data_IF_743038935966
#
_entry.id   IF_743038935966
#
_cell.length_a   1.000
_cell.length_b   1.000
_cell.length_c   1.000
_cell.angle_alpha   90.00
_cell.angle_beta   90.00
_cell.angle_gamma   90.00
#
_symmetry.space_group_name_H-M   'P 1'
#
loop_
_entity.id
_entity.type
_entity.pdbx_description
1 polymer ?
#
# COMPACT_ATOMS: atom_id res chain seq x y z
N UNK A 1 18.07 29.39 47.84
CA UNK A 1 16.44 29.45 47.75
C UNK A 1 16.41 29.67 45.89
N UNK A 2 16.85 28.34 44.85
CA UNK A 2 16.89 28.04 44.02
C UNK A 2 15.79 27.90 42.96
N UNK A 3 15.44 29.47 42.24
CA UNK A 3 14.21 28.87 41.51
C UNK A 3 14.56 28.20 40.53
N UNK A 4 13.52 27.07 40.03
CA UNK A 4 13.68 26.26 38.77
C UNK A 4 13.73 27.17 37.68
N UNK A 5 14.23 27.07 36.62
CA UNK A 5 13.47 27.36 35.54
C UNK A 5 13.35 26.65 34.63
N UNK A 6 12.03 26.43 34.55
CA UNK A 6 11.15 25.17 33.74
C UNK A 6 11.37 25.80 32.57
N UNK A 7 11.78 25.21 31.38
CA UNK A 7 12.45 25.72 30.31
C UNK A 7 11.51 25.61 29.38
N UNK A 8 11.09 26.34 28.04
CA UNK A 8 10.15 26.29 27.35
C UNK A 8 9.51 24.57 27.06
N UNK A 9 10.65 24.37 26.91
CA UNK A 9 10.82 22.73 25.81
C UNK A 9 10.16 21.89 27.16
N UNK A 10 9.37 21.56 28.25
CA UNK A 10 8.58 20.97 29.22
C UNK A 10 6.86 21.50 29.54
N UNK A 11 6.91 22.68 28.91
CA UNK A 11 5.84 23.19 28.35
C UNK A 11 5.31 22.79 27.09
N UNK A 12 6.08 22.12 26.22
CA UNK A 12 5.65 21.70 24.94
C UNK A 12 5.53 20.13 25.42
N UNK A 13 6.49 19.33 25.68
CA UNK A 13 6.47 17.95 26.24
C UNK A 13 5.05 17.63 27.38
N UNK A 14 4.51 18.55 27.94
CA UNK A 14 3.24 17.90 28.23
C UNK A 14 2.37 18.64 27.06
N UNK A 15 1.86 19.55 26.42
CA UNK A 15 1.20 19.73 25.37
C UNK A 15 1.16 18.39 24.21
N UNK A 16 2.38 18.04 24.23
CA UNK A 16 2.30 16.56 23.37
C UNK A 16 2.13 15.55 23.95
N UNK A 17 2.08 15.23 24.99
CA UNK A 17 1.46 14.34 26.12
C UNK A 17 -0.13 14.18 26.37
N UNK A 18 -0.68 15.62 26.24
CA UNK A 18 -1.95 15.76 26.63
C UNK A 18 -2.64 15.59 25.16
N UNK A 19 -2.46 16.07 23.76
CA UNK A 19 -2.55 15.39 22.46
C UNK A 19 -2.28 13.92 22.08
N UNK A 20 -2.12 13.60 23.27
CA UNK A 20 -1.58 11.74 22.44
C UNK A 20 -3.19 10.86 21.82
N UNK A 21 -4.41 11.37 22.05
CA UNK A 21 -4.87 11.23 21.67
C UNK A 21 -5.62 11.38 20.23
N UNK A 22 -4.87 12.68 19.34
CA UNK A 22 -4.95 13.32 18.11
C UNK A 22 -4.23 12.62 16.91
N UNK A 23 -2.90 12.71 17.63
CA UNK A 23 -2.08 12.69 16.77
C UNK A 23 -2.25 11.31 15.59
N UNK A 24 -2.65 10.20 16.20
CA UNK A 24 -3.24 8.86 15.10
C UNK A 24 -3.61 9.21 13.95
N UNK A 25 -4.34 10.15 13.65
CA UNK A 25 -4.90 11.07 12.18
C UNK A 25 -4.19 11.67 11.78
N UNK A 26 -3.23 12.73 12.30
CA UNK A 26 -2.58 13.95 11.22
C UNK A 26 -1.45 13.04 10.93
N UNK A 27 -0.31 12.54 11.68
CA UNK A 27 0.96 11.79 10.69
C UNK A 27 0.92 10.56 9.59
N UNK A 28 -0.46 10.31 9.81
CA UNK A 28 -0.18 8.84 8.97
C UNK A 28 -0.54 9.25 7.19
N UNK A 29 -0.54 10.22 6.81
CA UNK A 29 -0.26 10.39 5.57
C UNK A 29 1.08 10.21 4.67
N UNK A 30 2.13 10.82 5.85
CA UNK A 30 3.21 10.88 5.95
C UNK A 30 4.56 9.92 6.33
N UNK A 31 3.97 9.41 7.72
CA UNK A 31 4.59 8.54 8.21
C UNK A 31 3.90 7.47 8.15
N UNK A 32 3.38 6.96 7.64
CA UNK A 32 2.42 5.56 7.38
C UNK A 32 3.72 4.61 6.42
N UNK A 33 4.66 6.07 5.83
CA UNK A 33 6.18 5.32 5.01
C UNK A 33 6.96 5.03 5.62
N UNK A 34 7.16 5.61 6.97
CA UNK A 34 8.38 6.11 7.43
C UNK A 34 8.54 5.04 9.29
N UNK A 35 6.78 5.28 9.49
CA UNK A 35 7.12 4.22 11.21
C UNK A 35 5.88 3.17 10.68
N UNK A 36 4.66 3.31 10.22
CA UNK A 36 4.50 2.18 9.86
C UNK A 36 4.63 0.63 9.01
N UNK A 37 5.99 0.89 8.60
CA UNK A 37 6.62 -0.60 7.61
C UNK A 37 7.35 -1.18 9.21
N UNK A 38 7.39 -0.88 10.60
CA UNK A 38 7.93 -1.20 11.55
C UNK A 38 7.46 -2.03 12.78
N UNK A 39 5.76 -1.58 12.67
CA UNK A 39 5.20 -1.97 13.60
C UNK A 39 4.21 -3.12 13.33
N UNK A 40 3.11 -2.95 12.47
CA UNK A 40 1.90 -3.93 12.63
C UNK A 40 1.42 -4.66 11.56
N UNK A 41 1.62 -4.60 10.27
CA UNK A 41 1.01 -5.74 9.10
C UNK A 41 2.25 -6.18 8.13
N UNK A 42 3.24 -5.15 7.94
CA UNK A 42 3.96 -5.32 6.44
C UNK A 42 4.68 -6.25 6.57
N UNK A 43 5.89 -6.14 7.52
CA UNK A 43 6.59 -7.06 8.48
C UNK A 43 5.99 -8.79 8.34
N UNK A 44 4.84 -8.65 9.25
CA UNK A 44 4.61 -10.03 8.69
C UNK A 44 4.07 -10.85 8.00
N UNK A 45 3.82 -9.85 6.68
CA UNK A 45 2.71 -10.49 5.75
C UNK A 45 4.64 -10.22 4.56
N UNK A 46 4.94 -9.86 5.65
CA UNK A 46 6.38 -9.99 4.47
C UNK A 46 7.52 -10.89 4.67
N UNK A 47 7.97 -11.30 5.52
CA UNK A 47 8.31 -12.78 5.92
C UNK A 47 7.22 -14.03 5.94
N UNK A 48 5.92 -13.83 5.87
CA UNK A 48 5.17 -14.79 5.23
C UNK A 48 5.92 -15.00 4.18
N UNK A 49 5.33 -14.09 2.89
CA UNK A 49 5.67 -14.10 1.60
C UNK A 49 7.26 -14.60 1.63
N UNK A 50 8.08 -13.99 1.45
CA UNK A 50 9.55 -14.50 1.63
C UNK A 50 9.65 -15.85 1.96
N UNK A 51 8.85 -16.55 3.03
CA UNK A 51 9.04 -17.88 3.84
C UNK A 51 8.32 -19.15 2.62
N UNK A 52 6.91 -18.81 1.97
CA UNK A 52 5.98 -19.23 0.99
C UNK A 52 6.43 -19.20 -0.36
N UNK A 53 7.27 -18.25 -0.58
CA UNK A 53 7.92 -18.17 -2.40
C UNK A 53 9.59 -19.00 -2.05
N UNK A 54 9.77 -19.34 -1.31
CA UNK A 54 11.23 -19.80 -1.38
C UNK A 54 10.97 -21.37 -2.30
N UNK A 55 11.94 -21.38 -3.83
CA UNK A 55 11.68 -22.51 -4.82
C UNK A 55 13.46 -22.81 -4.74
N UNK A 56 13.87 -23.93 -5.18
CA UNK A 56 14.88 -24.72 -5.63
C UNK A 56 15.67 -23.79 -6.61
N UNK A 57 17.14 -23.79 -6.64
CA UNK A 57 18.13 -23.40 -8.13
C UNK A 57 17.33 -23.95 -9.40
N UNK A 58 17.20 -24.96 -9.19
CA UNK A 58 16.35 -25.87 -10.48
C UNK A 58 15.33 -25.06 -10.91
N UNK A 59 13.99 -24.57 -10.03
CA UNK A 59 13.28 -24.14 -10.18
C UNK A 59 13.30 -22.60 -10.63
N UNK A 60 14.37 -21.78 -10.14
CA UNK A 60 14.46 -20.54 -9.92
C UNK A 60 15.02 -20.16 -11.89
N UNK A 61 15.85 -21.20 -11.88
CA UNK A 61 16.63 -21.14 -13.70
C UNK A 61 15.25 -21.34 -14.55
N UNK A 62 13.91 -21.94 -14.13
CA UNK A 62 13.03 -22.70 -14.65
C UNK A 62 11.98 -21.30 -15.38
N UNK A 63 11.56 -21.09 -13.39
CA UNK A 63 10.71 -19.96 -13.75
C UNK A 63 11.42 -18.27 -14.44
N UNK A 64 12.84 -17.96 -14.12
CA UNK A 64 13.58 -17.10 -15.04
C UNK A 64 13.39 -17.11 -16.32
N UNK A 65 13.84 -18.47 -16.68
CA UNK A 65 13.48 -18.75 -18.57
C UNK A 65 11.94 -18.23 -19.19
N UNK A 66 11.25 -18.69 -18.34
CA UNK A 66 9.62 -18.75 -18.17
C UNK A 66 8.99 -16.81 -18.26
N UNK A 67 9.79 -16.08 -17.46
CA UNK A 67 9.45 -14.90 -17.16
C UNK A 67 9.87 -14.34 -19.10
N UNK A 68 11.34 -14.34 -19.29
CA UNK A 68 12.06 -14.40 -20.11
C UNK A 68 11.07 -14.33 -21.57
N UNK A 69 10.64 -15.65 -21.38
CA UNK A 69 9.94 -15.79 -22.61
C UNK A 69 9.00 -15.06 -23.08
N UNK A 70 7.93 -14.73 -21.54
CA UNK A 70 6.82 -14.41 -21.77
C UNK A 70 7.16 -13.02 -22.18
N UNK A 71 7.98 -12.15 -21.65
CA UNK A 71 8.24 -10.95 -21.60
C UNK A 71 8.67 -10.69 -23.05
N UNK A 72 9.43 -11.74 -23.91
CA UNK A 72 9.46 -11.15 -25.67
C UNK A 72 8.08 -11.41 -25.99
N UNK A 73 7.30 -12.45 -25.48
CA UNK A 73 5.71 -12.71 -26.13
C UNK A 73 5.11 -10.90 -26.17
N UNK A 74 5.36 -10.54 -25.11
CA UNK A 74 4.69 -9.06 -24.53
C UNK A 74 5.33 -7.81 -25.57
N UNK A 75 6.35 -8.12 -25.44
CA UNK A 75 7.23 -7.08 -26.44
C UNK A 75 7.17 -7.14 -28.06
N UNK A 76 7.01 -8.21 -28.32
CA UNK A 76 6.81 -8.49 -30.00
C UNK A 76 5.47 -7.76 -30.51
N UNK A 77 4.35 -7.28 -29.56
CA UNK A 77 3.96 -6.63 -29.40
C UNK A 77 3.73 -4.75 -29.21
N UNK A 78 4.86 -4.59 -29.14
CA UNK A 78 4.82 -3.38 -28.65
C UNK A 78 6.01 -2.67 -29.15
N UNK A 79 6.02 -1.35 -29.25
CA UNK A 79 6.86 -0.49 -30.21
C UNK A 79 8.23 0.03 -29.73
N UNK A 80 9.73 -0.26 -30.00
CA UNK A 80 11.16 -0.42 -29.52
C UNK A 80 10.74 0.82 -28.03
N UNK A 81 10.61 1.54 -28.31
CA UNK A 81 10.96 2.43 -27.55
C UNK A 81 9.53 2.67 -26.28
N UNK A 82 8.75 1.79 -26.29
CA UNK A 82 7.95 1.46 -25.56
C UNK A 82 7.86 -0.25 -24.72
N UNK A 83 8.65 -1.30 -24.84
CA UNK A 83 9.33 -2.33 -24.50
C UNK A 83 9.69 -2.42 -23.05
N UNK A 84 9.26 -3.33 -22.25
CA UNK A 84 9.40 -3.52 -21.16
C UNK A 84 10.94 -4.66 -21.01
N UNK A 85 11.78 -3.78 -19.49
CA UNK A 85 12.56 -4.87 -19.62
C UNK A 85 12.50 -5.51 -18.40
N UNK A 86 13.31 -6.91 -18.15
CA UNK A 86 13.25 -7.47 -16.85
C UNK A 86 14.72 -7.52 -16.61
N UNK A 87 15.12 -6.77 -15.26
CA UNK A 87 16.37 -6.98 -14.96
C UNK A 87 16.54 -7.55 -13.59
N UNK A 88 17.33 -8.27 -13.27
CA UNK A 88 17.96 -9.80 -12.38
C UNK A 88 18.83 -8.39 -11.57
N UNK A 89 18.76 -8.29 -10.64
CA UNK A 89 19.44 -7.99 -9.16
C UNK A 89 19.84 -9.10 -9.00
N UNK A 90 21.46 -9.04 -8.46
CA UNK A 90 22.44 -9.41 -7.21
C UNK A 90 22.92 -8.71 -6.25
N UNK A 91 23.68 -9.63 -5.50
CA UNK A 91 24.56 -9.26 -4.28
C UNK A 91 25.64 -7.82 -4.66
N UNK A 92 26.13 -8.08 -5.89
CA UNK A 92 26.95 -7.23 -6.80
C UNK A 92 26.45 -5.87 -7.31
N UNK A 93 24.84 -5.96 -7.42
CA UNK A 93 24.31 -4.75 -7.73
C UNK A 93 24.59 -3.79 -7.39
N UNK A 94 25.18 -2.77 -7.74
CA UNK A 94 25.50 -0.93 -7.28
C UNK A 94 23.79 0.04 -7.11
N UNK A 95 23.60 0.21 -6.32
CA UNK A 95 22.33 1.20 -6.06
C UNK A 95 22.22 2.13 -4.47
N UNK A 96 22.18 2.77 -4.87
CA UNK A 96 21.75 3.96 -3.82
C UNK A 96 20.37 3.76 -3.11
N UNK A 97 19.46 3.75 -3.60
CA UNK A 97 18.41 3.13 -4.05
C UNK A 97 17.65 2.16 -3.48
N UNK A 98 17.16 2.47 -2.27
CA UNK A 98 16.46 2.19 -0.87
C UNK A 98 15.62 0.79 -1.07
N UNK A 99 14.53 0.91 -2.35
CA UNK A 99 13.84 -0.08 -2.74
C UNK A 99 14.74 -0.68 -3.70
N UNK A 100 15.76 -0.88 -4.33
CA UNK A 100 16.28 -1.65 -5.35
C UNK A 100 17.04 -2.64 -4.71
N UNK A 101 17.59 -1.88 -3.39
CA UNK A 101 18.13 -2.68 -1.81
C UNK A 101 17.23 -3.60 -1.72
N UNK A 102 16.32 -3.18 -0.98
CA UNK A 102 15.49 -4.58 -0.95
C UNK A 102 15.40 -5.42 -1.52
N UNK A 103 15.37 -5.04 -3.02
CA UNK A 103 14.98 -6.03 -3.83
C UNK A 103 16.36 -7.18 -4.33
N UNK A 104 17.80 -6.59 -4.14
CA UNK A 104 19.06 -6.87 -4.05
C UNK A 104 19.12 -7.99 -2.56
N UNK A 105 18.51 -7.48 -1.59
CA UNK A 105 18.30 -8.39 -0.66
C UNK A 105 17.59 -9.70 -0.92
N UNK A 106 16.73 -10.02 -1.70
CA UNK A 106 15.83 -11.27 -1.84
C UNK A 106 14.02 -10.59 -0.97
N UNK A 107 13.61 -9.25 -0.76
CA UNK A 107 13.05 -8.88 0.08
C UNK A 107 11.84 -8.11 -0.44
N UNK A 108 12.00 -8.08 -1.65
CA UNK A 108 10.46 -7.40 -2.46
C UNK A 108 10.90 -7.36 -3.99
N UNK A 109 10.22 -7.53 -4.85
CA UNK A 109 9.93 -7.47 -6.13
C UNK A 109 9.22 -6.18 -6.73
N UNK A 110 9.82 -5.73 -7.66
CA UNK A 110 8.82 -4.35 -8.26
C UNK A 110 8.80 -4.27 -9.93
N UNK A 111 7.66 -3.89 -10.41
CA UNK A 111 8.24 -3.30 -11.95
C UNK A 111 8.00 -1.68 -11.55
N UNK A 112 8.88 -0.85 -11.99
CA UNK A 112 8.82 0.08 -12.00
C UNK A 112 8.54 0.89 -13.55
N UNK A 113 7.19 1.51 -14.02
CA UNK A 113 7.06 2.53 -15.03
C UNK A 113 7.84 3.53 -15.46
N UNK A 114 8.84 4.06 -14.95
CA UNK A 114 9.67 5.25 -14.88
C UNK A 114 10.56 4.55 -15.82
N UNK A 115 11.18 3.49 -15.45
CA UNK A 115 11.92 3.12 -16.29
C UNK A 115 11.61 1.43 -17.30
N UNK A 116 10.31 1.44 -17.01
CA UNK A 116 9.41 0.21 -18.19
C UNK A 116 10.40 -1.19 -17.57
N UNK A 117 11.24 -1.32 -16.46
CA UNK A 117 11.78 -2.26 -16.41
C UNK A 117 11.11 -3.16 -14.63
N UNK A 118 10.78 -4.29 -14.82
CA UNK A 118 10.47 -5.10 -13.81
C UNK A 118 11.80 -5.74 -13.20
N UNK A 119 11.99 -5.92 -11.73
CA UNK A 119 13.03 -5.80 -11.09
C UNK A 119 13.02 -6.81 -10.37
N UNK A 120 13.92 -7.80 -10.29
CA UNK A 120 13.60 -9.07 -9.56
C UNK A 120 15.03 -9.67 -8.70
N UNK A 121 15.13 -10.31 -8.10
CA UNK A 121 16.25 -11.45 -7.28
C UNK A 121 15.63 -12.65 -7.38
N UNK A 122 16.98 -13.54 -7.99
CA UNK A 122 16.48 -15.19 -7.70
C UNK A 122 16.27 -15.31 -6.56
N UNK A 123 16.72 -15.12 -5.10
CA UNK A 123 16.18 -15.45 -4.30
C UNK A 123 14.77 -15.49 -3.86
N UNK A 124 13.91 -14.43 -4.72
CA UNK A 124 12.41 -13.95 -4.46
C UNK A 124 11.70 -14.00 -5.76
N UNK A 125 12.30 -15.16 -6.74
CA UNK A 125 11.89 -15.08 -8.51
C UNK A 125 9.82 -15.18 -8.30
N UNK A 126 9.28 -16.03 -7.69
CA UNK A 126 8.14 -16.09 -8.10
C UNK A 126 7.37 -15.16 -8.33
N UNK A 127 7.24 -13.65 -7.44
CA UNK A 127 6.34 -12.72 -7.59
C UNK A 127 6.81 -12.00 -9.26
N UNK A 128 7.45 -13.07 -9.91
CA UNK A 128 7.87 -11.93 -11.12
C UNK A 128 6.78 -11.94 -12.24
N UNK A 129 6.03 -12.85 -12.31
CA UNK A 129 4.57 -13.40 -12.73
C UNK A 129 3.34 -12.05 -12.70
N UNK A 130 3.90 -11.37 -11.39
CA UNK A 130 2.53 -10.57 -10.76
C UNK A 130 3.66 -9.08 -11.02
N UNK A 131 4.58 -9.01 -11.21
CA UNK A 131 4.99 -7.64 -11.84
C UNK A 131 5.68 -7.18 -13.64
N UNK A 132 5.25 -8.63 -13.93
CA UNK A 132 5.16 -8.56 -15.46
C UNK A 132 3.61 -8.06 -16.40
N UNK A 133 2.61 -8.44 -14.91
CA UNK A 133 1.06 -8.06 -15.29
C UNK A 133 0.80 -6.77 -14.62
N UNK A 134 1.54 -6.12 -13.62
CA UNK A 134 1.77 -4.29 -13.40
C UNK A 134 2.45 -4.30 -15.08
N UNK A 135 3.27 -4.54 -15.49
CA UNK A 135 3.93 -4.00 -16.50
C UNK A 135 3.30 -4.15 -17.84
N UNK A 136 2.24 -5.26 -18.31
CA UNK A 136 1.47 -5.34 -18.99
C UNK A 136 0.33 -4.46 -18.50
N UNK A 137 -0.14 -4.26 -17.93
CA UNK A 137 -1.41 -3.31 -17.47
C UNK A 137 -1.16 -1.94 -17.19
N UNK A 138 0.42 -1.34 -17.50
CA UNK A 138 0.93 -0.02 -17.46
C UNK A 138 1.30 0.17 -19.09
N UNK A 139 1.05 -0.55 -20.03
CA UNK A 139 0.96 -0.88 -21.47
C UNK A 139 -0.30 -0.57 -21.81
N UNK A 140 -0.99 -1.08 -21.30
CA UNK A 140 -2.80 -0.97 -21.57
C UNK A 140 -3.11 0.40 -21.25
N UNK A 141 -2.79 1.18 -20.30
CA UNK A 141 -2.64 2.16 -19.71
C UNK A 141 -3.53 2.32 -18.52
N UNK A 142 -4.17 0.97 -17.65
CA UNK A 142 -5.15 0.35 -16.97
C UNK A 142 -4.11 0.44 -15.08
N UNK A 143 -2.95 0.79 -15.22
CA UNK A 143 -1.97 0.98 -13.88
C UNK A 143 -1.83 2.30 -14.02
N UNK A 144 -1.43 2.89 -14.86
CA UNK A 144 -1.34 4.87 -14.61
C UNK A 144 -2.91 4.80 -13.83
N UNK A 145 -3.75 4.70 -14.29
CA UNK A 145 -5.40 5.07 -14.40
C UNK A 145 -5.59 4.88 -12.51
N UNK A 146 -5.39 3.72 -12.44
CA UNK A 146 -5.07 3.33 -11.05
C UNK A 146 -4.41 4.04 -10.24
N UNK A 147 -3.09 4.38 -10.68
CA UNK A 147 -2.26 5.03 -9.52
C UNK A 147 -2.82 6.38 -9.68
N UNK A 148 -3.04 6.62 -10.67
CA UNK A 148 -3.54 8.22 -10.69
C UNK A 148 -4.64 8.71 -9.37
N UNK A 149 -5.96 7.16 -9.95
CA UNK A 149 -6.88 7.80 -8.96
C UNK A 149 -6.64 7.44 -7.39
N UNK A 150 -5.43 6.39 -7.45
CA UNK A 150 -4.83 6.20 -6.03
C UNK A 150 -4.17 7.15 -5.46
N UNK A 151 -3.20 8.06 -6.04
CA UNK A 151 -2.63 9.42 -5.75
C UNK A 151 -3.32 10.43 -5.28
N UNK A 152 -4.28 11.28 -6.40
CA UNK A 152 -5.65 12.13 -5.53
C UNK A 152 -6.67 11.19 -4.68
N UNK A 153 -7.06 10.21 -4.85
CA UNK A 153 -8.24 9.50 -4.05
C UNK A 153 -7.56 9.50 -3.05
N UNK A 154 -6.64 8.87 -2.28
CA UNK A 154 -5.65 8.25 -1.26
C UNK A 154 -5.76 9.18 -0.45
N UNK A 155 -4.89 10.90 -1.08
CA UNK A 155 -4.74 12.75 -0.53
C UNK A 155 -5.68 12.90 0.29
N UNK A 156 -7.15 13.09 -0.49
CA UNK A 156 -8.17 13.38 -0.56
C UNK A 156 -8.96 12.41 1.12
N UNK A 157 -9.41 11.18 0.74
CA UNK A 157 -10.21 10.61 0.83
C UNK A 157 -9.19 9.82 2.13
N UNK A 158 -7.79 9.07 2.46
CA UNK A 158 -7.07 8.62 3.54
C UNK A 158 -6.66 9.20 4.37
N UNK A 159 -6.19 10.97 3.90
CA UNK A 159 -5.90 11.66 4.34
C UNK A 159 -6.82 13.31 5.14
N UNK A 160 -6.94 14.01 3.77
CA UNK A 160 -7.59 15.13 4.39
C UNK A 160 -9.21 14.88 4.57
N UNK A 161 -9.86 13.98 4.36
CA UNK A 161 -10.96 14.18 4.67
C UNK A 161 -11.20 13.55 6.47
N UNK A 162 -10.32 12.24 6.68
CA UNK A 162 -10.27 11.62 7.84
C UNK A 162 -9.88 12.73 8.98
N UNK A 163 -8.64 13.87 8.62
CA UNK A 163 -8.70 14.85 9.37
C UNK A 163 -9.43 15.73 9.88
N UNK A 164 -9.96 16.26 8.62
CA UNK A 164 -11.41 17.17 8.54
C UNK A 164 -12.37 16.22 9.47
N UNK A 165 -12.94 14.90 9.44
CA UNK A 165 -13.73 14.29 10.39
C UNK A 165 -13.16 14.12 11.57
N UNK A 166 -12.24 14.24 12.02
CA UNK A 166 -11.71 13.92 13.55
C UNK A 166 -11.78 15.54 13.84
N UNK A 167 -11.72 16.89 13.40
CA UNK A 167 -11.46 17.88 13.94
C UNK A 167 -12.60 18.38 14.06
N UNK A 168 -13.36 18.55 13.22
CA UNK A 168 -14.85 18.65 12.37
C UNK A 168 -15.41 18.49 14.06
N UNK A 169 -16.73 19.09 14.16
CA UNK A 169 -17.88 18.99 15.66
C UNK A 169 -18.64 18.32 14.82
N UNK A 170 -19.13 17.16 16.15
CA UNK A 170 -20.86 16.22 15.32
C UNK A 170 -22.03 18.01 16.11
N UNK A 171 -22.39 18.12 15.02
CA UNK A 171 -23.25 19.40 14.78
C UNK A 171 -24.70 18.46 15.10
N UNK A 172 -25.15 18.35 16.44
CA UNK A 172 -26.82 18.43 16.85
C UNK A 172 -27.42 19.47 16.36
N UNK A 173 -28.91 18.68 15.79
CA UNK A 173 -30.10 19.73 15.69
C UNK A 173 -30.31 20.29 17.07
N UNK A 174 -30.53 21.77 17.28
CA UNK A 174 -30.93 22.63 18.50
C UNK A 174 -32.45 22.81 18.02
N UNK A 175 -33.06 22.48 19.47
CA UNK A 175 -34.87 22.80 19.25
C UNK A 175 -35.05 23.72 18.17
N UNK A 176 -34.72 25.19 18.12
CA UNK A 176 -35.14 26.08 17.54
C UNK A 176 -34.32 26.50 15.81
N UNK A 177 -33.72 25.62 15.47
CA UNK A 177 -33.00 25.86 14.82
C UNK A 177 -32.23 24.52 13.74
N UNK A 178 -32.63 23.56 12.93
CA UNK A 178 -32.62 22.71 11.96
C UNK A 178 -30.90 22.87 11.41
N UNK A 179 -30.56 21.78 11.35
CA UNK A 179 -29.16 21.51 10.61
C UNK A 179 -29.26 22.26 9.17
N UNK A 180 -28.13 23.39 9.34
CA UNK A 180 -27.64 23.99 7.40
C UNK A 180 -27.41 22.66 6.97
N UNK A 181 -27.22 22.73 5.80
CA UNK A 181 -26.45 22.02 4.47
C UNK A 181 -24.86 21.68 5.03
N UNK A 182 -24.59 22.90 5.42
CA UNK A 182 -22.73 22.41 6.04
C UNK A 182 -22.95 21.71 7.41
N UNK A 183 -23.79 21.57 7.96
CA UNK A 183 -23.63 20.65 9.17
C UNK A 183 -24.17 19.33 8.64
N UNK A 184 -25.31 18.99 7.82
CA UNK A 184 -25.52 18.13 7.64
C UNK A 184 -24.50 17.35 6.64
N UNK A 185 -23.74 17.65 5.82
CA UNK A 185 -22.82 17.31 4.78
C UNK A 185 -21.72 17.10 6.24
N UNK A 186 -21.29 17.64 6.74
CA UNK A 186 -20.37 17.54 8.24
C UNK A 186 -20.38 16.16 8.66
N UNK A 187 -21.80 16.02 9.61
CA UNK A 187 -22.18 15.00 9.54
C UNK A 187 -22.11 13.67 8.91
N UNK A 188 -23.00 13.97 7.48
CA UNK A 188 -22.36 12.63 6.31
C UNK A 188 -21.00 12.39 6.43
N UNK A 189 -20.46 13.43 6.33
CA UNK A 189 -18.79 12.77 6.12
C UNK A 189 -18.30 12.16 7.47
N UNK A 190 -18.25 12.91 8.77
CA UNK A 190 -17.83 12.22 9.85
C UNK A 190 -18.48 10.10 9.86
N UNK A 191 -19.99 10.22 9.90
CA UNK A 191 -20.27 8.86 9.85
C UNK A 191 -20.11 8.11 9.20
N UNK A 192 -19.60 8.22 7.89
CA UNK A 192 -19.02 7.50 6.64
C UNK A 192 -17.95 7.58 6.54
N UNK A 193 -16.80 8.00 7.27
CA UNK A 193 -15.46 8.31 7.53
C UNK A 193 -14.69 7.09 6.48
N UNK A 194 -15.08 6.00 7.28
CA UNK A 194 -14.53 4.94 7.63
C UNK A 194 -14.87 4.26 5.52
N UNK A 195 -16.08 4.50 5.48
CA UNK A 195 -16.21 3.97 3.74
C UNK A 195 -15.51 4.42 2.80
N UNK A 196 -15.38 6.23 2.60
CA UNK A 196 -14.30 7.14 2.36
C UNK A 196 -12.92 6.55 2.49
N UNK A 197 -12.19 6.56 3.32
CA UNK A 197 -11.55 5.69 3.73
C UNK A 197 -11.34 4.58 2.88
N UNK A 198 -11.96 3.64 3.11
CA UNK A 198 -12.20 2.18 2.01
C UNK A 198 -11.95 2.62 0.44
N UNK A 199 -13.32 3.18 -0.30
CA UNK A 199 -12.90 3.46 -1.36
C UNK A 199 -11.74 3.97 -1.82
N UNK A 200 -11.03 4.91 -1.10
CA UNK A 200 -9.97 5.11 -1.48
C UNK A 200 -8.75 4.10 -2.13
N UNK A 201 -8.91 2.88 -1.39
CA UNK A 201 -7.72 1.87 -1.60
C UNK A 201 -8.46 1.11 -2.99
N UNK A 202 -9.90 1.16 -3.33
CA UNK A 202 -10.29 0.73 -4.36
C UNK A 202 -9.22 0.38 -5.73
N UNK A 203 -8.65 1.25 -6.11
CA UNK A 203 -8.06 1.35 -6.98
C UNK A 203 -7.04 1.04 -7.24
N UNK A 204 -6.53 0.36 -5.84
CA UNK A 204 -4.97 -0.02 -5.54
C UNK A 204 -5.22 -1.53 -5.64
N UNK A 205 -6.16 -1.86 -4.75
CA UNK A 205 -6.70 -3.45 -4.51
C UNK A 205 -7.38 -4.04 -6.24
N UNK A 206 -8.03 -3.04 -6.52
CA UNK A 206 -8.53 -3.32 -8.29
C UNK A 206 -7.04 -3.65 -8.97
N UNK A 207 -6.14 -2.74 -8.97
CA UNK A 207 -4.79 -2.80 -9.48
C UNK A 207 -3.85 -4.26 -9.04
N UNK A 208 -4.04 -4.43 -7.55
CA UNK A 208 -3.02 -5.50 -6.98
C UNK A 208 -3.84 -6.92 -7.54
N UNK A 209 -5.27 -7.13 -7.74
CA UNK A 209 -5.76 -8.34 -7.88
C UNK A 209 -5.58 -8.37 -9.28
N UNK A 210 -5.78 -7.44 -10.24
CA UNK A 210 -5.35 -7.82 -12.02
C UNK A 210 -4.10 -8.56 -11.94
N UNK A 211 -3.12 -7.78 -11.18
CA UNK A 211 -1.98 -8.38 -11.29
C UNK A 211 -1.43 -9.83 -11.09
N UNK A 212 -2.47 -10.22 -9.63
CA UNK A 212 -2.00 -10.81 -8.88
C UNK A 212 -2.90 -12.59 -10.16
N UNK A 213 -4.21 -11.85 -10.75
CA UNK A 213 -5.20 -12.68 -11.53
C UNK A 213 -4.41 -12.75 -12.93
N UNK A 214 -3.60 -11.82 -13.64
CA UNK A 214 -3.12 -12.33 -14.94
C UNK A 214 -1.88 -12.76 -14.36
N UNK A 215 -0.87 -12.39 -13.48
CA UNK A 215 0.46 -13.35 -12.99
C UNK A 215 -0.31 -14.47 -13.21
N UNK A 216 -0.97 -15.04 -11.93
CA UNK A 216 -1.35 -16.54 -12.43
C UNK A 216 -1.67 -17.24 -13.23
N UNK A 217 -2.50 -16.44 -14.32
CA UNK A 217 -2.54 -16.99 -15.79
C UNK A 217 -1.48 -16.94 -16.90
N UNK A 218 -0.36 -16.26 -16.55
CA UNK A 218 1.02 -15.87 -16.85
C UNK A 218 2.01 -16.97 -16.76
N UNK A 219 1.59 -17.37 -14.99
CA UNK A 219 2.38 -18.65 -14.72
C UNK A 219 1.67 -19.84 -15.82
N UNK A 220 0.50 -19.90 -15.59
CA UNK A 220 -0.24 -21.20 -16.17
C UNK A 220 0.32 -21.07 -18.04
N UNK A 221 -0.03 -20.60 -18.13
CA UNK A 221 0.63 -20.09 -19.91
C UNK A 221 2.11 -20.41 -20.55
N UNK A 222 3.14 -20.01 -19.28
CA UNK A 222 4.55 -20.25 -18.99
C UNK A 222 4.56 -22.12 -19.08
N UNK A 223 3.72 -22.93 -19.09
CA UNK A 223 3.29 -24.18 -18.22
C UNK A 223 4.29 -24.68 -16.97
N UNK A 224 4.61 -23.98 -16.30
CA UNK A 224 5.13 -23.92 -15.13
C UNK A 224 4.41 -25.64 -14.55
N UNK A 225 5.66 -26.43 -13.55
CA UNK A 225 5.20 -27.67 -12.96
C UNK A 225 3.85 -27.01 -11.56
N UNK A 226 3.35 -27.91 -11.80
CA UNK A 226 1.73 -27.70 -10.53
C UNK A 226 2.14 -27.25 -9.21
N UNK A 227 3.45 -27.64 -8.71
CA UNK A 227 4.63 -27.66 -7.09
C UNK A 227 4.78 -26.13 -7.44
N UNK A 228 5.00 -25.39 -8.89
CA UNK A 228 5.51 -24.08 -9.05
C UNK A 228 4.45 -23.10 -8.98
N UNK A 229 3.47 -23.62 -9.57
CA UNK A 229 1.96 -22.58 -9.85
C UNK A 229 1.23 -22.48 -8.43
N UNK A 230 1.18 -24.20 -7.56
CA UNK A 230 1.02 -23.83 -6.52
C UNK A 230 1.81 -22.37 -5.17
N UNK A 231 2.68 -22.57 -5.45
CA UNK A 231 3.97 -21.93 -4.77
C UNK A 231 3.26 -20.07 -4.77
N UNK A 232 3.04 -20.49 -6.36
CA UNK A 232 3.27 -18.40 -7.04
C UNK A 232 1.63 -18.27 -6.43
N UNK A 233 0.12 -19.28 -6.50
CA UNK A 233 -1.05 -18.83 -6.39
C UNK A 233 -0.69 -18.66 -4.92
N UNK A 234 -0.17 -19.37 -3.84
CA UNK A 234 -0.04 -18.77 -2.86
C UNK A 234 0.79 -17.31 -2.09
N UNK A 235 1.31 -17.07 -3.02
CA UNK A 235 2.05 -15.90 -2.43
C UNK A 235 1.29 -14.87 -3.11
N UNK A 236 0.54 -14.67 -4.29
CA UNK A 236 -0.10 -14.11 -4.87
C UNK A 236 -1.38 -14.00 -4.16
N UNK A 237 -1.88 -14.73 -3.53
CA UNK A 237 -3.33 -14.80 -2.24
C UNK A 237 -2.54 -14.43 -1.13
N UNK A 238 -1.43 -14.43 -0.62
CA UNK A 238 -1.00 -13.63 0.60
C UNK A 238 -0.58 -11.87 0.63
N UNK A 239 -0.49 -11.82 -0.56
CA UNK A 239 -0.10 -10.71 -1.42
C UNK A 239 -1.20 -9.62 -0.85
N UNK A 240 -2.20 -9.95 -1.85
CA UNK A 240 -3.39 -9.77 -1.71
C UNK A 240 -4.30 -9.43 -0.30
N UNK A 241 -4.71 -10.83 0.62
CA UNK A 241 -4.89 -10.76 1.28
C UNK A 241 -4.03 -9.26 2.46
N UNK A 242 -2.80 -8.97 1.93
CA UNK A 242 -2.12 -8.02 2.99
C UNK A 242 -2.79 -6.72 2.46
N UNK A 243 -2.86 -6.36 1.17
CA UNK A 243 -3.69 -5.23 0.69
C UNK A 243 -5.23 -5.12 1.29
N UNK A 244 -5.68 -5.17 1.13
CA UNK A 244 -7.24 -5.58 1.54
C UNK A 244 -7.45 -5.72 3.51
N UNK A 245 -6.60 -5.92 3.86
CA UNK A 245 -6.60 -6.05 5.35
C UNK A 245 -6.02 -4.83 5.75
N UNK A 246 -4.85 -4.12 5.11
CA UNK A 246 -4.64 -2.75 5.26
C UNK A 246 -5.43 -1.73 4.97
N UNK A 247 -6.17 -2.05 4.05
CA UNK A 247 -7.30 -1.10 3.80
C UNK A 247 -8.23 -0.81 4.83
N UNK A 248 -8.82 -2.26 4.96
CA UNK A 248 -9.93 -2.32 6.43
C UNK A 248 -9.51 -1.96 7.36
N UNK A 249 -7.86 -2.12 7.96
CA UNK A 249 -7.19 -1.51 8.94
C UNK A 249 -7.33 -0.04 9.30
N UNK A 250 -7.11 0.67 7.72
CA UNK A 250 -7.12 2.28 7.65
C UNK A 250 -8.47 2.71 8.31
N UNK A 251 -9.84 1.69 7.50
CA UNK A 251 -11.61 2.33 7.66
C UNK A 251 -11.69 2.41 8.85
N UNK A 252 -11.33 1.36 9.34
CA UNK A 252 -11.52 0.83 10.78
C UNK A 252 -10.92 1.94 12.12
N UNK A 253 -9.82 2.38 11.68
CA UNK A 253 -9.30 3.59 12.63
C UNK A 253 -9.24 4.93 12.42
N UNK A 254 -9.90 4.69 10.68
CA UNK A 254 -10.51 6.41 10.55
C UNK A 254 -11.91 6.65 11.34
N UNK A 255 -12.78 5.11 11.72
CA UNK A 255 -14.12 5.45 12.84
C UNK A 255 -14.21 5.30 13.68
N UNK A 256 -12.99 4.64 13.77
CA UNK A 256 -12.66 4.67 15.78
C UNK A 256 -11.89 5.98 16.40
N UNK A 257 -11.54 6.77 15.57
CA UNK A 257 -10.63 8.00 15.70
C UNK A 257 -11.97 9.05 15.90
N UNK A 258 -12.72 8.97 14.87
CA UNK A 258 -14.19 9.91 15.30
C UNK A 258 -14.56 9.44 16.38
N UNK A 259 -15.32 8.46 16.97
CA UNK A 259 -15.76 7.97 18.07
C UNK A 259 -15.29 7.93 18.85
N UNK A 260 -13.70 8.24 19.37
CA UNK A 260 -12.84 8.47 20.27
C UNK A 260 -12.89 9.90 20.84
N UNK A 261 -13.09 10.57 19.63
CA UNK A 261 -13.03 12.28 19.83
C UNK A 261 -14.11 12.74 20.59
N UNK A 262 -15.33 12.20 19.93
CA UNK A 262 -16.53 12.59 20.55
C UNK A 262 -17.04 12.09 21.95
N UNK A 263 -16.00 11.13 22.35
CA UNK A 263 -16.42 10.31 23.86
C UNK A 263 -15.58 11.27 24.52
N UNK A 264 -14.47 12.01 24.30
CA UNK A 264 -13.51 12.87 24.55
C UNK A 264 -14.02 14.76 24.78
N UNK A 265 -14.93 14.65 23.77
CA UNK A 265 -15.78 15.64 23.74
C UNK A 265 -16.63 16.35 24.80
N UNK A 266 -17.59 14.52 25.14
CA UNK A 266 -18.66 14.53 25.92
C UNK A 266 -18.02 14.49 27.01
N UNK A 267 -17.22 14.43 28.19
CA UNK A 267 -16.96 14.45 29.06
C UNK A 267 -16.36 15.70 29.84
N UNK A 268 -15.87 16.75 28.71
CA UNK A 268 -15.95 17.99 29.32
C UNK A 268 -17.51 18.77 29.12
#
# INVERSE_FOLDING_TARGET
>A
MKLKNDSITDRRRRFLQDCGASLIGLGAGYDIRKYAPKYLVRPVFQKSVTKYSKTTDVQNKLIKEKLCELLGKINSKVPEDRKIKIQFIDENFNTENKHLEAIKKGLNASFSSKNRTVYLNEKLITPGFHELAHAKDYLRGFLPAAQKASKYGGRIFCFLLPVFAVCSKNKQKKADKPLNVLDKTTNFIRNNIGKFTFLAFVPKLAAEASANFQGNKFAKEAKLPPEILKIIRKTHRLSNLSYISGALIMALSSTIAVKIKDILASKD
#
